data_IF_582277344695
#
_entry.id   IF_582277344695
#
_cell.length_a   1.000
_cell.length_b   1.000
_cell.length_c   1.000
_cell.angle_alpha   90.00
_cell.angle_beta   90.00
_cell.angle_gamma   90.00
#
_symmetry.space_group_name_H-M   'P 1'
#
loop_
_entity.id
_entity.type
_entity.pdbx_description
1 polymer ?
#
# COMPACT_ATOMS: atom_id res chain seq x y z
N UNK A 1 12.71 -18.63 14.02
CA UNK A 1 11.53 -18.14 14.55
C UNK A 1 11.25 -17.24 13.54
N UNK A 2 9.76 -16.82 13.84
CA UNK A 2 8.81 -15.67 13.10
C UNK A 2 8.32 -14.96 13.99
N UNK A 3 8.30 -13.57 14.06
CA UNK A 3 7.41 -12.74 14.26
C UNK A 3 6.55 -12.09 13.62
N UNK A 4 4.99 -12.23 14.10
CA UNK A 4 4.35 -11.22 13.27
C UNK A 4 3.15 -10.45 14.01
N UNK A 5 3.70 -9.20 13.62
CA UNK A 5 2.77 -8.25 14.28
C UNK A 5 1.44 -7.24 13.53
N UNK A 6 0.35 -7.29 14.29
CA UNK A 6 -0.85 -6.82 13.26
C UNK A 6 -0.73 -5.62 14.19
N UNK A 7 -1.15 -4.73 13.21
CA UNK A 7 -1.52 -3.22 14.74
C UNK A 7 -2.80 -2.77 13.77
N UNK A 8 -3.94 -3.23 14.61
CA UNK A 8 -5.35 -2.95 14.22
C UNK A 8 -5.90 -1.47 14.82
N UNK A 9 -6.45 -1.45 14.42
CA UNK A 9 -7.86 -0.03 14.86
C UNK A 9 -7.78 -0.02 16.64
N UNK A 10 -8.36 -1.30 17.55
CA UNK A 10 -8.46 -1.23 19.11
C UNK A 10 -7.21 -1.64 19.37
N UNK A 11 -6.95 -2.64 18.90
CA UNK A 11 -5.56 -3.66 19.75
C UNK A 11 -4.53 -3.56 18.57
N UNK A 12 -3.50 -4.16 19.10
CA UNK A 12 -1.70 -4.14 18.62
C UNK A 12 -1.67 -5.61 19.01
N UNK A 13 -1.95 -6.59 18.08
CA UNK A 13 -1.26 -8.19 18.43
C UNK A 13 -0.16 -8.47 18.09
N UNK A 14 0.94 -9.43 18.51
CA UNK A 14 2.01 -10.00 18.35
C UNK A 14 2.41 -11.29 18.48
N UNK A 15 2.97 -11.81 17.60
CA UNK A 15 2.85 -13.28 18.22
C UNK A 15 4.58 -13.95 16.96
N UNK A 16 4.82 -14.64 18.12
CA UNK A 16 6.59 -15.36 17.95
C UNK A 16 5.82 -16.98 17.27
N UNK A 17 6.30 -17.31 16.18
CA UNK A 17 5.81 -18.76 15.72
C UNK A 17 7.41 -19.27 15.40
N UNK A 18 7.24 -20.90 16.05
CA UNK A 18 8.76 -21.10 16.02
C UNK A 18 8.29 -22.87 15.43
N UNK A 19 9.05 -23.66 14.46
CA UNK A 19 8.29 -24.89 14.28
C UNK A 19 6.94 -25.46 14.16
N UNK A 20 6.04 -24.60 13.44
CA UNK A 20 4.35 -24.36 13.30
C UNK A 20 3.88 -24.29 14.99
N UNK A 21 4.87 -24.01 15.71
CA UNK A 21 4.33 -23.74 17.31
C UNK A 21 4.70 -22.47 17.18
N UNK A 22 2.70 -22.00 18.66
CA UNK A 22 3.14 -20.79 18.80
C UNK A 22 4.08 -20.35 20.41
N UNK A 23 5.14 -19.72 20.11
CA UNK A 23 5.74 -19.74 21.35
C UNK A 23 5.45 -18.62 22.63
N UNK A 24 5.22 -17.60 21.65
CA UNK A 24 4.51 -15.95 22.79
C UNK A 24 3.39 -15.63 21.82
N UNK A 25 2.50 -15.21 22.67
CA UNK A 25 1.36 -14.36 22.06
C UNK A 25 0.98 -12.80 23.15
N UNK A 26 0.86 -11.85 22.23
CA UNK A 26 0.09 -10.73 22.87
C UNK A 26 -0.65 -9.87 22.34
N UNK A 27 -1.52 -8.95 23.38
CA UNK A 27 -2.35 -8.25 22.68
C UNK A 27 -2.32 -7.29 23.78
N UNK A 28 -2.12 -5.98 22.91
CA UNK A 28 -2.38 -4.33 23.89
C UNK A 28 -3.39 -3.73 23.58
N UNK A 29 -3.81 -2.60 23.98
CA UNK A 29 -4.59 -1.89 23.39
C UNK A 29 -3.47 -0.93 22.52
N UNK A 30 -4.11 -0.13 21.39
CA UNK A 30 -3.49 0.57 20.10
C UNK A 30 -3.21 2.06 20.68
N UNK A 31 -2.82 2.71 20.82
CA UNK A 31 -2.27 3.96 20.79
C UNK A 31 -2.39 4.93 19.80
N UNK A 32 -3.41 5.58 19.04
CA UNK A 32 -3.25 6.22 17.50
C UNK A 32 -2.66 7.58 17.23
N UNK A 33 -2.33 8.03 18.46
CA UNK A 33 -1.38 8.99 18.93
C UNK A 33 0.08 8.48 18.96
N UNK A 34 0.04 7.29 19.63
CA UNK A 34 1.52 6.70 19.78
C UNK A 34 1.52 4.75 19.06
N UNK A 35 1.57 5.02 17.94
CA UNK A 35 2.02 3.92 17.91
C UNK A 35 3.04 2.99 18.03
N UNK A 36 3.92 3.63 18.28
CA UNK A 36 5.05 3.07 18.61
C UNK A 36 5.38 2.65 20.27
N UNK A 37 4.62 2.88 20.84
CA UNK A 37 4.42 2.62 22.29
C UNK A 37 3.43 1.48 22.37
N UNK A 38 1.95 1.39 21.25
CA UNK A 38 2.14 -0.05 21.28
C UNK A 38 2.86 -1.42 20.96
N UNK A 39 3.86 -1.09 19.64
CA UNK A 39 4.53 -2.02 19.24
C UNK A 39 5.31 -2.00 20.17
N UNK A 40 6.12 -1.54 21.11
CA UNK A 40 6.41 -1.74 22.26
C UNK A 40 6.38 -2.61 23.10
N UNK A 41 5.20 -1.89 23.81
CA UNK A 41 4.11 -2.79 24.56
C UNK A 41 3.90 -4.78 24.31
N UNK A 42 3.87 -4.35 22.72
CA UNK A 42 3.39 -6.21 22.33
C UNK A 42 4.92 -6.44 21.85
N UNK A 43 5.64 -6.24 21.78
CA UNK A 43 7.17 -6.46 21.71
C UNK A 43 7.56 -7.45 23.01
N UNK A 44 7.56 -5.87 24.14
CA UNK A 44 7.85 -6.83 25.53
C UNK A 44 7.21 -7.70 25.97
N UNK A 45 6.01 -7.89 25.28
CA UNK A 45 5.41 -9.30 26.23
C UNK A 45 5.68 -10.85 25.53
N UNK A 46 6.04 -10.27 24.42
CA UNK A 46 6.56 -11.38 23.37
C UNK A 46 7.98 -12.00 23.35
N UNK A 47 9.33 -10.90 23.16
CA UNK A 47 10.27 -11.16 23.46
C UNK A 47 11.15 -11.56 24.61
N UNK A 48 11.00 -13.19 24.82
CA UNK A 48 11.66 -14.03 25.83
C UNK A 48 12.48 -13.58 25.40
N UNK A 49 13.65 -13.73 26.62
CA UNK A 49 15.45 -14.41 26.85
C UNK A 49 15.98 -15.23 25.71
N UNK A 50 16.85 -14.01 24.37
CA UNK A 50 17.43 -14.70 23.47
C UNK A 50 16.35 -14.90 22.16
N UNK A 51 14.99 -14.26 22.31
CA UNK A 51 13.79 -14.60 21.15
C UNK A 51 14.43 -13.85 20.05
N UNK A 52 14.67 -12.43 20.65
CA UNK A 52 15.08 -11.10 18.97
C UNK A 52 16.24 -12.03 18.37
N UNK A 53 17.26 -12.71 19.03
CA UNK A 53 18.33 -12.92 17.73
C UNK A 53 18.01 -13.96 17.32
N UNK A 54 17.24 -14.78 17.27
CA UNK A 54 16.52 -16.24 16.54
C UNK A 54 15.58 -15.69 15.93
N UNK A 55 15.29 -14.65 15.79
CA UNK A 55 14.09 -14.26 14.68
C UNK A 55 14.62 -14.06 12.97
N UNK A 56 14.26 -14.62 12.29
CA UNK A 56 14.80 -14.84 11.11
C UNK A 56 14.04 -13.82 9.71
N UNK A 57 12.35 -13.38 10.28
CA UNK A 57 11.98 -12.84 9.45
C UNK A 57 10.82 -12.01 10.31
N UNK A 58 10.37 -10.65 10.26
CA UNK A 58 9.17 -10.12 11.10
C UNK A 58 8.52 -9.56 9.70
N UNK A 59 6.92 -10.03 10.14
CA UNK A 59 6.04 -9.72 8.88
C UNK A 59 4.58 -8.98 9.55
N UNK A 60 4.66 -7.73 9.31
CA UNK A 60 3.86 -6.59 9.50
C UNK A 60 1.93 -6.69 9.12
N UNK A 61 1.22 -6.37 9.57
CA UNK A 61 0.09 -6.19 9.16
C UNK A 61 -0.32 -4.49 9.95
N UNK A 62 -1.26 -4.09 9.18
CA UNK A 62 -1.43 -2.81 9.41
C UNK A 62 -2.87 -2.00 8.95
N UNK A 63 -3.94 -1.56 9.97
CA UNK A 63 -4.71 -0.75 8.94
C UNK A 63 -4.63 0.57 9.17
N UNK A 64 -3.51 1.41 9.61
CA UNK A 64 -3.03 2.82 9.46
C UNK A 64 -3.42 2.77 7.84
N UNK A 65 -2.91 2.61 6.46
CA UNK A 65 -3.17 3.15 5.11
C UNK A 65 -4.73 3.04 4.89
N UNK A 66 -5.58 1.47 5.72
CA UNK A 66 -6.51 1.63 5.11
C UNK A 66 -7.32 2.18 5.93
N UNK A 67 -7.07 3.23 7.00
CA UNK A 67 -7.72 4.09 8.01
C UNK A 67 -7.88 5.32 7.71
N UNK A 68 -6.63 5.71 7.08
CA UNK A 68 -6.29 7.13 6.49
C UNK A 68 -7.22 7.22 5.53
N UNK A 69 -7.40 6.11 4.30
CA UNK A 69 -8.07 6.35 2.93
C UNK A 69 -9.71 6.11 3.26
N UNK A 70 -10.01 5.47 4.52
CA UNK A 70 -11.10 5.49 4.76
C UNK A 70 -11.93 6.50 5.17
N UNK A 71 -11.20 6.68 6.35
CA UNK A 71 -11.47 8.36 7.00
C UNK A 71 -10.95 9.47 6.09
N UNK A 72 -10.41 9.52 5.39
CA UNK A 72 -9.96 10.65 4.58
C UNK A 72 -8.73 11.25 5.63
N UNK A 73 -8.05 10.75 5.67
CA UNK A 73 -7.34 11.67 6.99
C UNK A 73 -5.43 11.32 5.80
N UNK A 74 -5.92 11.69 4.76
CA UNK A 74 -4.63 12.10 3.75
C UNK A 74 -4.71 12.99 3.51
N UNK A 75 -3.30 13.04 2.67
CA UNK A 75 -2.47 14.54 2.13
C UNK A 75 -2.97 15.20 0.81
N UNK A 76 -3.35 16.19 1.02
CA UNK A 76 -3.46 16.57 -0.33
C UNK A 76 -2.44 16.24 -1.39
N UNK A 77 -2.59 15.76 -2.92
CA UNK A 77 -1.87 15.33 -3.59
C UNK A 77 -2.07 16.01 -4.86
N UNK A 78 -0.68 16.27 -5.36
CA UNK A 78 -1.03 16.78 -6.96
C UNK A 78 -1.14 15.65 -8.20
N UNK A 79 -2.12 15.70 -8.95
CA UNK A 79 -2.02 14.61 -9.95
C UNK A 79 -1.90 15.19 -11.43
N UNK A 80 -0.66 14.78 -12.16
CA UNK A 80 -0.46 15.14 -13.22
C UNK A 80 -0.89 13.95 -14.14
N UNK A 81 -1.46 14.20 -15.43
CA UNK A 81 -1.51 12.81 -16.41
C UNK A 81 -1.38 13.32 -17.58
N UNK A 82 -1.32 12.13 -18.55
CA UNK A 82 -0.71 12.52 -20.03
C UNK A 82 -1.82 11.49 -20.82
N UNK A 83 -2.96 11.52 -20.89
CA UNK A 83 -4.05 10.66 -21.20
C UNK A 83 -4.22 10.61 -23.22
N UNK A 84 -3.25 11.25 -23.96
CA UNK A 84 -3.32 11.53 -25.10
C UNK A 84 -4.69 11.69 -25.60
N UNK A 85 -4.88 11.20 -27.24
CA UNK A 85 -5.94 11.38 -27.69
C UNK A 85 -6.92 10.36 -27.43
N UNK A 86 -8.31 10.55 -27.61
CA UNK A 86 -9.42 9.14 -27.70
C UNK A 86 -9.84 8.40 -26.30
N UNK A 87 -9.28 9.22 -24.90
CA UNK A 87 -10.39 8.49 -23.81
C UNK A 87 -10.35 9.53 -22.90
N UNK A 88 -11.82 9.50 -22.69
CA UNK A 88 -12.29 10.18 -21.70
C UNK A 88 -11.98 10.12 -20.13
N UNK A 89 -11.48 10.97 -19.44
CA UNK A 89 -11.35 10.47 -17.89
C UNK A 89 -12.15 11.12 -17.30
N UNK A 90 -13.13 11.99 -17.29
CA UNK A 90 -13.93 12.92 -16.44
C UNK A 90 -14.39 11.74 -15.30
N UNK A 91 -14.44 11.97 -14.27
CA UNK A 91 -14.90 11.44 -12.57
C UNK A 91 -14.10 10.34 -12.69
N UNK A 92 -13.16 9.83 -13.57
CA UNK A 92 -12.44 8.88 -13.33
C UNK A 92 -11.21 8.36 -12.01
N UNK A 93 -10.69 9.90 -11.58
CA UNK A 93 -10.12 9.99 -10.33
C UNK A 93 -10.43 10.62 -9.00
N UNK A 94 -9.54 10.50 -7.86
CA UNK A 94 -10.17 11.04 -6.88
C UNK A 94 -10.36 12.53 -7.00
N UNK A 95 -9.43 13.05 -7.59
CA UNK A 95 -8.71 14.37 -7.68
C UNK A 95 -9.27 15.23 -9.13
N UNK A 96 -9.30 16.30 -9.67
CA UNK A 96 -9.56 17.00 -10.56
C UNK A 96 -7.47 17.01 -11.00
N UNK A 97 -7.48 16.55 -11.88
CA UNK A 97 -6.20 16.18 -12.44
C UNK A 97 -5.43 17.33 -13.60
N UNK A 98 -4.57 17.80 -13.45
CA UNK A 98 -3.57 18.46 -14.20
C UNK A 98 -3.22 17.76 -15.56
N UNK A 99 -3.76 18.67 -16.68
CA UNK A 99 -3.34 17.26 -18.62
C UNK A 99 -1.79 18.03 -18.63
N UNK A 100 -1.29 16.96 -18.86
CA UNK A 100 0.32 17.39 -19.56
C UNK A 100 0.10 16.97 -20.88
N UNK A 101 0.62 17.53 -21.82
CA UNK A 101 0.84 17.23 -23.02
C UNK A 101 1.75 16.31 -23.56
N UNK A 102 1.93 15.19 -24.85
CA UNK A 102 2.82 14.52 -24.90
C UNK A 102 2.40 13.17 -24.14
N UNK A 103 2.52 12.44 -25.40
CA UNK A 103 1.61 10.75 -25.15
C UNK A 103 2.60 9.79 -26.32
N UNK A 104 2.45 8.21 -25.32
CA UNK A 104 2.71 7.21 -25.86
C UNK A 104 1.61 6.70 -26.38
N UNK A 105 1.56 5.75 -27.28
CA UNK A 105 0.74 4.99 -28.38
C UNK A 105 0.57 3.66 -27.67
N UNK A 106 -0.07 2.77 -27.87
CA UNK A 106 -0.61 1.62 -27.86
C UNK A 106 1.20 0.13 -27.87
N UNK A 107 1.78 0.74 -28.96
CA UNK A 107 2.65 -0.37 -29.20
C UNK A 107 3.97 0.47 -28.16
N UNK A 108 3.81 1.34 -27.54
CA UNK A 108 4.86 2.35 -26.62
C UNK A 108 6.40 3.07 -27.89
N UNK A 109 5.54 3.58 -28.45
CA UNK A 109 6.14 4.63 -29.49
C UNK A 109 5.77 6.00 -28.96
N UNK A 110 6.57 6.91 -28.75
CA UNK A 110 6.43 8.13 -28.09
C UNK A 110 6.15 9.04 -29.90
N UNK A 111 4.56 9.56 -29.55
CA UNK A 111 4.21 9.86 -30.69
C UNK A 111 4.01 11.66 -30.61
N UNK A 112 4.06 11.59 -29.30
CA UNK A 112 4.00 13.35 -29.09
C UNK A 112 5.03 13.65 -27.95
N UNK A 113 6.12 14.57 -27.66
CA UNK A 113 6.87 15.39 -26.44
C UNK A 113 6.25 15.77 -25.94
N UNK A 114 6.79 16.11 -24.64
CA UNK A 114 5.62 16.97 -23.82
C UNK A 114 5.64 18.90 -24.44
N UNK A 115 5.34 19.22 -23.77
CA UNK A 115 4.94 20.85 -24.79
C UNK A 115 5.18 21.97 -23.67
N UNK A 116 6.52 21.69 -22.93
CA UNK A 116 6.64 22.85 -21.99
C UNK A 116 6.43 24.22 -22.21
N UNK A 117 6.02 24.60 -23.58
CA UNK A 117 5.61 26.29 -23.09
C UNK A 117 4.37 26.42 -23.05
N UNK A 118 3.49 25.11 -23.01
CA UNK A 118 2.03 24.99 -22.22
C UNK A 118 1.86 24.79 -21.21
N UNK A 119 2.72 24.42 -20.39
CA UNK A 119 3.12 23.93 -18.89
C UNK A 119 4.24 25.09 -18.03
N UNK A 120 4.33 26.09 -18.53
CA UNK A 120 5.09 26.78 -17.91
C UNK A 120 4.52 27.43 -16.58
N UNK A 121 2.67 27.41 -16.17
CA UNK A 121 2.75 27.47 -14.83
C UNK A 121 2.18 26.63 -14.04
N UNK A 122 2.83 25.54 -14.68
CA UNK A 122 2.73 24.11 -13.68
C UNK A 122 4.51 24.18 -13.19
N UNK A 123 5.52 24.80 -13.87
CA UNK A 123 6.56 24.91 -13.55
C UNK A 123 7.46 25.47 -13.12
N UNK A 124 6.28 27.02 -12.68
CA UNK A 124 6.76 28.01 -12.01
C UNK A 124 5.64 27.98 -10.84
N UNK A 125 4.52 26.98 -10.08
CA UNK A 125 4.17 26.30 -9.17
C UNK A 125 4.81 26.02 -8.13
N UNK A 126 5.04 26.87 -7.32
CA UNK A 126 6.10 25.81 -6.27
C UNK A 126 4.86 24.18 -5.35
N UNK A 127 5.52 23.53 -5.75
CA UNK A 127 5.17 22.01 -5.38
C UNK A 127 5.39 22.09 -3.97
N UNK A 128 4.42 21.33 -3.08
CA UNK A 128 4.32 20.88 -1.51
C UNK A 128 3.83 19.75 -1.55
N UNK A 129 4.71 18.95 -0.20
CA UNK A 129 4.75 17.45 -0.15
C UNK A 129 5.15 16.54 -1.63
N UNK A 130 4.09 15.72 -1.81
CA UNK A 130 4.13 14.82 -2.18
C UNK A 130 3.57 14.47 -4.03
N UNK A 131 3.44 14.18 -5.01
CA UNK A 131 2.86 14.06 -6.18
C UNK A 131 2.47 12.83 -6.97
N UNK A 132 1.48 12.79 -7.97
CA UNK A 132 1.15 11.73 -8.71
C UNK A 132 1.74 11.91 -10.08
N UNK A 133 2.42 11.30 -11.06
CA UNK A 133 2.56 11.16 -12.20
C UNK A 133 1.90 10.28 -12.90
N UNK A 134 1.09 10.04 -13.90
CA UNK A 134 0.42 8.66 -15.09
C UNK A 134 0.35 9.23 -16.12
N UNK A 135 0.69 8.10 -17.32
CA UNK A 135 1.06 8.71 -18.54
C UNK A 135 0.04 7.03 -19.34
N UNK A 136 -0.77 7.30 -19.98
CA UNK A 136 -1.40 6.08 -20.74
C UNK A 136 -0.19 5.40 -21.39
N UNK A 137 -0.28 4.37 -21.43
CA UNK A 137 0.74 3.31 -22.40
C UNK A 137 2.19 3.49 -21.40
N UNK A 138 2.20 4.29 -20.42
CA UNK A 138 3.91 4.36 -20.10
C UNK A 138 4.53 3.24 -19.18
N UNK A 139 3.70 2.49 -18.89
CA UNK A 139 4.41 1.16 -18.88
C UNK A 139 4.96 0.19 -19.82
N UNK A 140 4.80 0.50 -21.03
CA UNK A 140 5.38 0.40 -22.29
C UNK A 140 7.01 1.56 -22.71
N UNK A 141 6.41 2.51 -22.14
CA UNK A 141 7.29 3.71 -22.06
C UNK A 141 7.60 4.84 -21.65
N UNK A 142 8.05 4.73 -20.28
CA UNK A 142 8.23 5.30 -19.24
C UNK A 142 8.63 6.92 -19.18
N UNK A 143 9.14 7.14 -20.59
CA UNK A 143 10.65 8.31 -20.57
C UNK A 143 9.44 9.91 -20.29
N UNK A 144 8.06 9.90 -20.60
CA UNK A 144 7.68 11.27 -20.37
C UNK A 144 7.59 11.40 -19.07
N UNK A 145 7.09 10.61 -18.26
CA UNK A 145 6.79 9.93 -16.84
C UNK A 145 7.94 10.60 -16.01
N UNK A 146 8.79 10.10 -16.37
CA UNK A 146 10.59 10.24 -16.01
C UNK A 146 10.93 12.24 -15.86
N UNK A 147 10.64 12.50 -17.44
CA UNK A 147 10.57 13.74 -17.78
C UNK A 147 10.12 14.78 -16.92
N UNK A 148 8.78 14.29 -16.62
CA UNK A 148 7.81 15.00 -16.02
C UNK A 148 8.12 15.41 -14.32
N UNK A 149 8.65 13.91 -13.98
CA UNK A 149 8.94 13.90 -12.34
C UNK A 149 10.30 14.63 -11.76
N UNK A 150 11.31 14.73 -13.04
CA UNK A 150 12.60 15.15 -12.85
C UNK A 150 12.22 17.05 -12.85
N UNK A 151 11.63 17.20 -13.66
CA UNK A 151 10.60 18.67 -13.81
C UNK A 151 9.81 19.29 -12.06
N UNK A 152 9.24 18.33 -12.08
CA UNK A 152 8.15 18.81 -10.87
C UNK A 152 9.13 18.41 -9.67
N UNK A 153 10.44 17.76 -9.32
CA UNK A 153 11.30 17.84 -8.57
C UNK A 153 11.80 18.96 -7.87
N UNK A 154 12.35 20.00 -9.49
CA UNK A 154 12.85 20.72 -9.35
C UNK A 154 11.80 21.79 -8.51
N UNK A 155 10.73 21.79 -8.95
CA UNK A 155 9.37 22.53 -8.43
C UNK A 155 9.07 22.60 -7.15
N UNK A 156 9.98 21.09 -6.83
CA UNK A 156 9.92 21.68 -4.91
C UNK A 156 8.91 20.42 -4.44
N UNK A 157 8.78 19.09 -5.72
CA UNK A 157 8.11 17.99 -4.68
C UNK A 157 8.91 17.20 -4.31
N UNK A 158 8.97 16.63 -3.05
CA UNK A 158 10.25 15.45 -2.21
C UNK A 158 9.82 14.08 -3.01
N UNK A 159 8.59 13.57 -3.09
CA UNK A 159 8.83 12.62 -4.02
C UNK A 159 7.45 12.75 -4.96
N UNK A 160 7.90 11.88 -5.98
CA UNK A 160 6.89 11.45 -7.08
C UNK A 160 6.68 9.95 -7.80
N UNK A 161 5.06 9.50 -7.19
CA UNK A 161 4.28 8.33 -7.51
C UNK A 161 4.27 8.15 -8.86
N UNK A 162 5.04 7.39 -9.38
CA UNK A 162 5.22 7.01 -10.74
C UNK A 162 3.81 6.02 -11.53
N UNK A 163 2.79 5.95 -12.16
CA UNK A 163 2.08 5.28 -12.66
C UNK A 163 2.29 4.02 -13.23
N UNK A 164 3.88 3.79 -13.99
CA UNK A 164 4.40 2.78 -14.70
C UNK A 164 4.76 1.93 -13.85
N UNK A 165 5.26 2.64 -12.43
CA UNK A 165 6.00 1.64 -11.85
C UNK A 165 5.77 1.17 -11.05
N UNK A 166 4.15 1.32 -10.39
CA UNK A 166 2.97 0.37 -9.45
C UNK A 166 2.32 -0.94 -9.64
N UNK A 167 2.45 -1.12 -11.16
CA UNK A 167 2.58 -1.95 -11.45
C UNK A 167 2.60 -2.49 -13.41
N UNK A 168 2.77 -3.49 -13.76
CA UNK A 168 3.23 -3.50 -14.86
C UNK A 168 1.76 -4.06 -16.23
N UNK A 169 0.65 -4.03 -15.44
CA UNK A 169 -0.44 -3.95 -15.99
C UNK A 169 -0.48 -2.67 -16.98
N UNK A 170 -1.42 -3.06 -17.78
CA UNK A 170 -2.21 -1.77 -19.12
C UNK A 170 -2.92 -0.61 -18.63
N UNK A 171 -3.98 -1.39 -17.21
CA UNK A 171 -5.09 -0.66 -16.79
C UNK A 171 -4.74 1.33 -16.64
N UNK A 172 -4.65 2.37 -17.43
CA UNK A 172 -4.19 3.44 -16.99
C UNK A 172 -5.24 4.10 -15.95
N UNK A 173 -6.24 4.09 -15.93
CA UNK A 173 -7.21 4.49 -14.81
C UNK A 173 -7.02 3.85 -13.15
N UNK A 174 -6.49 2.52 -13.63
CA UNK A 174 -6.23 1.62 -12.17
C UNK A 174 -4.68 2.44 -11.85
N UNK A 175 -3.94 2.77 -12.70
CA UNK A 175 -2.12 2.86 -12.62
C UNK A 175 -2.56 4.29 -11.86
N UNK A 176 -3.16 5.22 -12.50
CA UNK A 176 -3.35 6.47 -12.23
C UNK A 176 -4.02 6.34 -10.93
N UNK A 177 -5.15 5.81 -10.32
CA UNK A 177 -5.26 6.02 -8.83
C UNK A 177 -4.31 5.10 -7.80
N UNK A 178 -3.68 4.24 -7.79
CA UNK A 178 -2.76 3.35 -7.73
C UNK A 178 -1.44 4.53 -7.25
N UNK A 179 -1.20 5.08 -8.05
CA UNK A 179 -0.16 6.23 -7.93
C UNK A 179 -0.80 7.54 -7.12
N UNK A 180 -1.79 8.17 -7.34
CA UNK A 180 -2.39 8.97 -6.01
C UNK A 180 -2.66 8.52 -4.77
N UNK A 181 -3.23 7.50 -4.82
CA UNK A 181 -3.56 6.61 -3.28
C UNK A 181 -2.19 6.38 -2.84
N UNK A 182 -0.94 6.23 -3.22
CA UNK A 182 0.26 6.05 -2.64
C UNK A 182 0.63 7.12 -1.91
N UNK A 183 0.54 8.08 -3.28
CA UNK A 183 1.26 9.73 -2.49
C UNK A 183 0.50 10.57 -1.45
N UNK A 184 -0.94 9.95 -1.63
CA UNK A 184 -2.24 10.28 -0.62
C UNK A 184 -1.55 9.66 1.07
N UNK A 185 -1.40 8.36 0.94
CA UNK A 185 -0.88 7.75 1.99
C UNK A 185 0.61 7.64 2.29
N UNK A 186 1.58 8.57 1.43
CA UNK A 186 2.96 7.96 1.68
C UNK A 186 3.29 8.52 2.99
N UNK A 187 3.12 9.75 3.81
CA UNK A 187 3.87 10.43 4.70
C UNK A 187 3.27 9.97 6.18
N UNK A 188 1.83 9.31 5.93
CA UNK A 188 1.28 8.48 7.38
C UNK A 188 2.21 7.02 7.64
N UNK A 189 2.13 6.22 6.20
CA UNK A 189 3.20 5.09 6.24
C UNK A 189 4.40 5.56 6.32
N UNK A 190 4.96 6.69 5.77
CA UNK A 190 6.49 6.43 6.59
C UNK A 190 6.86 7.04 7.86
N UNK A 191 5.65 7.77 8.62
CA UNK A 191 6.45 7.69 9.97
C UNK A 191 5.77 6.53 10.67
N UNK A 192 4.81 5.52 10.14
CA UNK A 192 4.72 4.31 10.85
C UNK A 192 6.15 3.01 10.56
N UNK A 193 6.79 3.33 9.39
CA UNK A 193 7.70 2.81 9.11
C UNK A 193 8.80 2.87 10.08
N UNK A 194 9.27 4.50 9.85
CA UNK A 194 10.18 4.81 11.08
C UNK A 194 9.91 4.30 12.70
N UNK A 195 8.76 4.32 12.61
CA UNK A 195 8.28 4.05 14.00
C UNK A 195 8.76 2.62 14.52
N UNK A 196 7.86 1.45 13.53
CA UNK A 196 8.22 -0.14 13.27
C UNK A 196 9.97 -0.25 13.52
N UNK A 197 10.83 0.31 13.01
CA UNK A 197 12.06 0.20 12.89
C UNK A 197 12.93 0.60 14.12
N UNK A 198 12.69 1.95 14.92
CA UNK A 198 13.07 1.96 16.00
C UNK A 198 12.49 1.18 17.10
N UNK A 199 11.25 0.32 16.92
CA UNK A 199 10.41 -0.37 17.97
C UNK A 199 11.26 -1.89 17.91
N UNK A 200 11.84 -1.79 17.37
CA UNK A 200 12.64 -3.19 16.86
C UNK A 200 14.20 -2.94 16.64
N UNK A 201 14.87 -1.95 16.22
CA UNK A 201 15.82 -1.45 16.67
C UNK A 201 16.44 -1.66 18.41
N UNK A 202 15.28 -0.78 19.06
CA UNK A 202 15.31 -0.66 20.80
C UNK A 202 15.07 -2.23 21.38
N UNK A 203 14.52 -3.43 20.35
CA UNK A 203 14.73 -4.57 20.80
C UNK A 203 16.12 -5.38 20.37
N UNK A 204 16.61 -4.84 19.74
CA UNK A 204 17.83 -5.60 19.49
C UNK A 204 17.88 -6.52 18.18
N UNK A 205 16.17 -6.43 17.50
CA UNK A 205 15.97 -7.24 16.50
C UNK A 205 16.55 -7.07 15.00
N UNK A 206 17.21 -7.73 14.46
CA UNK A 206 18.59 -7.30 12.98
C UNK A 206 17.45 -7.95 11.91
N UNK A 207 16.32 -8.95 12.12
CA UNK A 207 15.73 -9.79 11.11
C UNK A 207 14.80 -8.67 9.76
N UNK A 208 14.73 -9.25 8.79
CA UNK A 208 14.47 -8.42 7.94
C UNK A 208 12.95 -8.28 7.71
N UNK A 209 12.53 -6.64 8.26
CA UNK A 209 11.26 -6.35 8.22
C UNK A 209 10.35 -6.29 6.85
N UNK A 210 9.08 -7.19 6.57
CA UNK A 210 7.89 -7.21 5.75
C UNK A 210 6.78 -6.80 5.91
N UNK A 211 6.39 -6.16 4.74
CA UNK A 211 4.26 -5.83 5.21
C UNK A 211 3.86 -6.67 4.36
N UNK A 212 2.62 -7.24 5.08
CA UNK A 212 1.77 -8.09 4.55
C UNK A 212 1.18 -7.50 3.43
N UNK A 213 0.53 -7.70 2.18
CA UNK A 213 -0.38 -7.11 1.07
C UNK A 213 -1.62 -7.91 1.01
N UNK A 214 -2.63 -7.03 0.40
CA UNK A 214 -4.11 -7.29 0.50
C UNK A 214 -3.88 -8.83 -0.34
N UNK A 215 -2.95 -9.02 -0.99
CA UNK A 215 -3.08 -10.55 -2.08
C UNK A 215 -2.15 -11.85 -1.24
N UNK A 216 -2.18 -11.42 0.37
CA UNK A 216 -1.58 -12.68 0.79
C UNK A 216 -0.12 -12.89 0.52
N UNK A 217 0.41 -12.05 -0.43
CA UNK A 217 1.97 -11.58 -1.16
C UNK A 217 2.61 -10.82 0.62
N UNK A 218 4.04 -10.58 0.55
CA UNK A 218 4.94 -9.75 1.27
C UNK A 218 5.94 -9.19 0.28
N UNK A 219 6.22 -7.61 1.05
CA UNK A 219 7.20 -6.99 0.53
C UNK A 219 8.46 -6.74 1.53
N UNK A 220 9.87 -6.55 1.27
CA UNK A 220 10.50 -6.03 2.08
C UNK A 220 10.07 -4.57 2.72
N UNK A 221 10.07 -3.79 3.73
CA UNK A 221 9.63 -2.72 4.41
C UNK A 221 10.16 -1.32 3.48
N UNK A 222 11.23 -1.30 3.30
CA UNK A 222 11.88 -0.71 1.86
C UNK A 222 11.47 -0.52 0.76
N UNK A 223 10.50 -1.43 -0.02
CA UNK A 223 9.89 -1.67 -1.14
C UNK A 223 8.33 -1.36 -1.17
N UNK A 224 7.98 -1.40 0.00
CA UNK A 224 6.75 -0.96 0.45
C UNK A 224 7.02 0.66 0.96
N UNK A 225 7.73 1.09 1.44
CA UNK A 225 7.56 2.90 1.29
C UNK A 225 7.44 3.37 -0.23
N UNK A 226 8.27 2.41 -1.13
CA UNK A 226 7.98 3.36 -2.65
C UNK A 226 6.57 3.10 -3.48
N UNK A 227 5.91 2.02 -2.33
CA UNK A 227 4.74 1.20 -2.80
C UNK A 227 3.45 1.32 -2.00
N UNK A 228 2.95 2.40 -1.18
CA UNK A 228 2.64 2.42 0.36
C UNK A 228 0.91 1.95 0.33
N UNK A 229 0.05 2.25 -0.98
CA UNK A 229 -0.44 1.79 -1.46
C UNK A 229 -0.90 0.29 -1.47
N UNK A 230 -0.04 -0.55 -1.53
CA UNK A 230 0.38 -2.20 -1.55
C UNK A 230 -0.11 -2.82 0.05
N UNK A 231 -0.40 -1.51 0.60
CA UNK A 231 -0.21 -1.80 2.43
C UNK A 231 -1.41 -2.07 2.86
N UNK A 232 -2.81 -2.00 1.23
CA UNK A 232 -4.40 -1.77 2.15
C UNK A 232 -4.42 -2.41 2.60
N UNK A 233 -5.66 -3.34 2.73
CA UNK A 233 -6.58 -4.29 3.79
C UNK A 233 -5.90 -5.49 3.92
N UNK A 234 -4.60 -5.24 4.90
CA UNK A 234 -3.84 -5.75 5.01
C UNK A 234 -4.01 -7.15 6.30
N UNK A 235 -4.90 -6.55 7.67
CA UNK A 235 -5.06 -7.01 8.39
C UNK A 235 -6.23 -7.96 7.64
N UNK A 236 -7.53 -7.95 7.46
CA UNK A 236 -8.31 -8.76 6.28
C UNK A 236 -7.67 -10.05 5.70
N UNK A 237 -6.54 -9.62 4.66
CA UNK A 237 -5.28 -10.35 4.35
C UNK A 237 -5.03 -11.80 5.13
N UNK A 238 -4.74 -11.20 6.46
CA UNK A 238 -3.57 -11.55 7.85
C UNK A 238 -4.67 -12.89 7.83
N UNK A 239 -6.15 -12.61 8.15
CA UNK A 239 -7.16 -13.65 8.73
C UNK A 239 -7.45 -14.61 7.76
N UNK A 240 -7.48 -14.26 6.16
CA UNK A 240 -7.53 -14.71 5.38
C UNK A 240 -6.67 -16.10 5.10
N UNK A 241 -5.80 -15.65 5.48
CA UNK A 241 -3.89 -16.55 5.26
C UNK A 241 -4.18 -17.40 6.90
N UNK A 242 -4.20 -16.61 7.53
CA UNK A 242 -4.73 -17.55 9.08
C UNK A 242 -5.61 -18.93 8.69
N UNK A 243 -6.87 -18.14 8.57
CA UNK A 243 -7.63 -19.79 8.09
C UNK A 243 -7.16 -20.53 6.87
N UNK A 244 -6.49 -20.14 5.95
CA UNK A 244 -6.03 -21.39 5.25
C UNK A 244 -4.79 -22.04 5.85
N UNK A 245 -3.71 -21.49 6.54
CA UNK A 245 -3.16 -22.39 7.26
C UNK A 245 -3.84 -23.38 8.33
N UNK A 246 -4.74 -22.94 8.94
CA UNK A 246 -5.31 -23.51 9.89
C UNK A 246 -6.55 -24.46 10.05
N UNK A 247 -7.31 -24.23 8.68
CA UNK A 247 -8.23 -24.75 8.14
C UNK A 247 -9.09 -24.37 7.15
N UNK A 248 -8.39 -24.54 6.33
CA UNK A 248 -8.69 -24.08 4.33
C UNK A 248 -10.23 -25.05 4.79
N UNK A 249 -11.41 -23.75 4.24
CA UNK A 249 -12.47 -25.10 4.10
C UNK A 249 -12.46 -25.79 3.06
N UNK A 250 -12.66 -26.79 2.51
CA UNK A 250 -12.48 -27.74 0.97
C UNK A 250 -13.87 -27.48 0.18
N UNK A 251 -14.98 -26.81 0.62
CA UNK A 251 -16.09 -26.51 0.01
C UNK A 251 -16.56 -24.96 -0.21
N UNK A 252 -16.88 -24.53 -1.35
CA UNK A 252 -17.68 -23.44 -1.50
C UNK A 252 -17.88 -22.15 0.42
N UNK A 253 -17.35 -21.72 0.82
CA UNK A 253 -17.54 -20.66 1.62
C UNK A 253 -17.09 -19.44 1.97
N UNK A 254 -17.65 -18.90 3.00
CA UNK A 254 -17.13 -17.20 3.43
C UNK A 254 -16.58 -17.59 4.73
N UNK A 255 -15.62 -16.87 5.14
CA UNK A 255 -15.52 -16.35 6.31
C UNK A 255 -15.90 -14.84 6.43
N UNK A 256 -15.93 -15.10 8.16
CA UNK A 256 -16.24 -13.62 8.59
C UNK A 256 -15.13 -13.10 9.62
N UNK A 257 -14.65 -12.42 9.69
CA UNK A 257 -13.79 -11.63 10.63
C UNK A 257 -14.60 -10.19 11.10
N UNK A 258 -15.14 -10.34 12.58
CA UNK A 258 -15.94 -9.69 13.47
C UNK A 258 -15.39 -8.63 13.90
N UNK A 259 -14.94 -7.53 13.66
CA UNK A 259 -14.43 -6.24 14.58
C UNK A 259 -15.07 -5.75 15.52
N UNK A 260 -14.59 -4.80 15.89
CA UNK A 260 -15.33 -3.46 16.89
C UNK A 260 -15.32 -2.62 15.88
N UNK A 261 -15.21 -2.46 14.98
CA UNK A 261 -15.50 -1.75 13.80
C UNK A 261 -16.45 -1.76 12.55
N UNK A 262 -15.64 -2.64 11.90
CA UNK A 262 -15.84 -3.81 10.74
C UNK A 262 -16.42 -4.98 10.88
N UNK A 263 -16.68 -5.47 9.80
CA UNK A 263 -16.72 -6.80 9.67
C UNK A 263 -16.17 -7.90 8.16
N UNK A 264 -14.77 -7.97 8.12
CA UNK A 264 -14.54 -8.35 6.74
C UNK A 264 -15.31 -9.92 6.12
N UNK A 265 -15.35 -10.17 4.83
CA UNK A 265 -15.90 -10.77 4.21
C UNK A 265 -14.89 -11.74 3.55
N UNK A 266 -14.80 -12.74 3.38
CA UNK A 266 -13.59 -13.45 2.11
C UNK A 266 -14.33 -14.24 1.75
N UNK A 267 -14.07 -14.56 0.95
CA UNK A 267 -14.50 -15.45 -0.49
C UNK A 267 -13.83 -16.88 -0.63
N UNK A 268 -14.21 -18.37 -0.70
CA UNK A 268 -13.31 -19.40 -0.78
C UNK A 268 -13.74 -20.11 -2.03
N UNK A 269 -13.10 -20.60 -2.54
CA UNK A 269 -13.66 -22.04 -3.80
C UNK A 269 -12.65 -23.03 -3.30
N UNK A 270 -13.44 -24.32 -3.00
CA UNK A 270 -12.21 -25.47 -2.41
C UNK A 270 -10.78 -25.42 -1.99
N UNK A 271 -10.81 -24.90 -1.14
CA UNK A 271 -9.90 -24.55 -0.24
C UNK A 271 -9.06 -23.23 -0.57
N UNK A 272 -9.37 -22.73 -1.47
CA UNK A 272 -8.61 -21.27 -2.04
C UNK A 272 -9.38 -20.07 -1.71
N UNK A 273 -8.36 -19.52 -0.83
CA UNK A 273 -9.45 -17.83 -1.55
C UNK A 273 -9.81 -17.39 -2.40
N UNK A 274 -10.11 -16.88 -3.06
CA UNK A 274 -10.81 -16.22 -4.12
C UNK A 274 -9.81 -14.71 -4.00
N UNK A 275 -9.22 -14.56 -5.46
CA UNK A 275 -8.52 -12.98 -5.90
C UNK A 275 -9.71 -12.11 -6.34
N UNK A 276 -9.29 -11.00 -6.00
CA UNK A 276 -10.64 -9.50 -6.19
C UNK A 276 -9.64 -9.36 -8.32
N UNK A 277 -11.04 -10.00 -8.78
CA UNK A 277 -10.65 -9.59 -10.86
C UNK A 277 -9.93 -8.92 -11.39
N UNK A 278 -10.53 -7.90 -10.07
CA UNK A 278 -10.44 -6.32 -10.49
C UNK A 278 -9.11 -5.61 -9.52
N UNK A 279 -8.67 -6.23 -8.76
CA UNK A 279 -7.62 -5.47 -7.59
C UNK A 279 -8.92 -4.61 -6.86
N UNK A 280 -8.21 -4.40 -6.13
CA UNK A 280 -8.67 -3.06 -4.88
C UNK A 280 -9.71 -2.03 -5.36
N UNK A 281 -10.38 -1.45 -4.57
CA UNK A 281 -10.83 -0.49 -4.61
C UNK A 281 -11.25 0.12 -3.23
N UNK A 282 -11.07 1.84 -3.62
CA UNK A 282 -10.63 2.72 -2.85
C UNK A 282 -11.79 3.40 -3.05
N UNK A 283 -12.53 3.42 -1.92
CA UNK A 283 -13.76 4.70 -2.63
C UNK A 283 -14.49 5.05 -3.40
N UNK A 284 -14.68 3.97 -3.57
CA UNK A 284 -14.99 3.92 -5.40
C UNK A 284 -14.57 3.82 -6.24
N UNK A 285 -12.63 3.86 -6.25
CA UNK A 285 -11.73 4.20 -7.21
C UNK A 285 -11.41 2.78 -7.32
N UNK A 286 -11.17 1.89 -9.07
CA UNK A 286 -10.71 1.14 -8.71
C UNK A 286 -9.06 1.11 -8.75
N UNK A 287 -7.59 0.52 -8.15
CA UNK A 287 -6.58 0.62 -7.76
C UNK A 287 -6.00 -0.72 -8.79
N UNK A 288 -4.87 -0.75 -9.00
CA UNK A 288 -4.12 -1.93 -9.47
C UNK A 288 -4.08 -2.48 -8.52
N UNK A 289 -4.19 -2.74 -7.85
CA UNK A 289 -3.59 -3.15 -6.44
C UNK A 289 -3.84 -4.74 -6.08
N UNK A 290 -3.20 -5.84 -6.29
CA UNK A 290 -4.20 -7.04 -6.10
C UNK A 290 -4.06 -7.57 -5.09
N UNK A 291 -5.66 -8.12 -4.73
CA UNK A 291 -6.09 -8.17 -3.13
C UNK A 291 -7.28 -9.31 -3.60
N UNK A 292 -7.14 -10.12 -2.58
CA UNK A 292 -8.33 -10.81 -1.79
C UNK A 292 -9.57 -10.58 -2.29
N UNK A 293 -10.71 -11.46 -2.73
CA UNK A 293 -11.85 -10.89 -2.78
C UNK A 293 -12.57 -10.72 -1.83
N UNK A 294 -12.86 -9.52 -1.02
CA UNK A 294 -13.15 -9.20 -0.07
C UNK A 294 -14.51 -8.57 0.42
N UNK A 295 -15.35 -8.06 1.34
CA UNK A 295 -16.42 -7.15 1.54
C UNK A 295 -16.06 -6.81 2.62
N UNK A 296 -16.20 -5.44 3.01
CA UNK A 296 -16.04 -4.93 4.35
C UNK A 296 -17.47 -3.34 4.65
#
# INVERSE_FOLDING_TARGET
MLLGIDVGGTFTDAVVIADKEILAQAKVPTNHEDVLQSILAALDKVLLDGVAQKLQRVVISSTIVTNALTENKIDPVFLAVMTGPGMNVKGKFPVTPYYVSGYVDHRGKITAQIDWTKHRDLLNTKGSGVCAVSGKFAVRQPQNEYLLEHELKKCGYKKVFLGSELSGELNFVRRTNSAYFAAAVYKVFDKFCQKVQLALGNRGITAPVHILKADGGTLPLSVALEQPVEAVFTGPAASVLGIEALAAPEVNSISLDVGGTTTDIAFWENGLPLMAKRGASINGYPTAVRAFHMRS
#
